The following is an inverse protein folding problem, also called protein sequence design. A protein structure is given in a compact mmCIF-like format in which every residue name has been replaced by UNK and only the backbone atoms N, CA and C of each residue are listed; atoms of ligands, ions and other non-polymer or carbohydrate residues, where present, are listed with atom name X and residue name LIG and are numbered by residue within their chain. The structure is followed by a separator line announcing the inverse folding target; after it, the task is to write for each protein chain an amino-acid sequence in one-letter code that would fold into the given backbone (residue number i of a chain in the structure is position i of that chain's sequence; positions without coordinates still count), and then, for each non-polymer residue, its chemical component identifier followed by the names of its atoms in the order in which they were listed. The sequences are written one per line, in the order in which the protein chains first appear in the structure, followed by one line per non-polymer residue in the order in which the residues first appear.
data_IF_612247135175
#
_entry.id   IF_612247135175
#
_cell.length_a   1.000
_cell.length_b   1.000
_cell.length_c   1.000
_cell.angle_alpha   90.00
_cell.angle_beta   90.00
_cell.angle_gamma   90.00
#
_symmetry.space_group_name_H-M   'P 1'
#
loop_
_entity.id
_entity.type
_entity.pdbx_description
1 polymer ?
#
# COMPACT_ATOMS: atom_id res chain seq x y z
N UNK A 1 21.70 -71.71 2.17
CA UNK A 1 19.87 -72.06 1.93
C UNK A 1 19.63 -70.80 2.76
N UNK A 2 19.01 -69.76 1.60
CA UNK A 2 18.28 -68.83 1.71
C UNK A 2 16.20 -69.99 1.32
N UNK A 3 15.16 -69.59 1.73
CA UNK A 3 14.58 -68.68 1.74
C UNK A 3 13.62 -68.03 2.89
N UNK A 4 12.91 -67.22 2.84
CA UNK A 4 11.21 -67.10 3.35
C UNK A 4 11.05 -66.87 4.96
N UNK A 5 10.21 -65.63 5.47
CA UNK A 5 9.30 -65.09 5.03
C UNK A 5 9.51 -64.05 5.96
N UNK A 6 8.83 -62.25 5.52
CA UNK A 6 8.01 -61.71 6.17
C UNK A 6 7.45 -60.68 5.01
N UNK A 7 6.40 -60.42 4.80
CA UNK A 7 5.68 -59.07 4.15
C UNK A 7 5.14 -58.33 4.93
N UNK A 8 4.68 -57.47 4.24
CA UNK A 8 4.85 -55.85 5.11
C UNK A 8 3.20 -55.82 5.99
N UNK A 9 3.20 -55.02 7.22
CA UNK A 9 2.08 -54.88 8.27
C UNK A 9 1.47 -54.33 7.06
N UNK A 10 -0.36 -54.46 7.58
CA UNK A 10 -1.14 -53.63 7.22
C UNK A 10 -1.57 -52.55 8.29
N UNK A 11 -1.91 -51.70 7.52
CA UNK A 11 -2.54 -50.27 7.89
C UNK A 11 -3.83 -50.23 8.68
N UNK A 12 -3.27 -49.60 10.11
CA UNK A 12 -4.57 -50.01 11.34
C UNK A 12 -6.31 -49.17 10.76
N UNK A 13 -7.12 -49.34 10.92
CA UNK A 13 -8.50 -48.56 10.52
C UNK A 13 -9.06 -48.30 12.08
N UNK A 14 -9.25 -46.47 12.31
CA UNK A 14 -10.06 -46.41 13.36
C UNK A 14 -10.80 -45.03 13.30
N UNK A 15 -11.96 -45.69 13.06
CA UNK A 15 -12.99 -44.99 13.23
C UNK A 15 -13.72 -43.52 13.33
N UNK A 16 -14.13 -42.69 11.78
CA UNK A 16 -14.86 -41.95 12.35
C UNK A 16 -15.84 -41.88 12.97
N UNK A 17 -16.54 -41.19 14.01
CA UNK A 17 -17.47 -41.51 14.76
C UNK A 17 -18.20 -39.83 13.98
N UNK A 18 -19.34 -40.50 13.52
CA UNK A 18 -20.51 -39.40 13.21
C UNK A 18 -21.37 -39.58 14.48
N UNK A 19 -22.18 -38.03 14.24
CA UNK A 19 -23.31 -37.90 14.83
C UNK A 19 -23.72 -37.46 15.92
N UNK A 20 -24.20 -36.54 16.20
CA UNK A 20 -24.37 -35.21 16.73
C UNK A 20 -25.41 -35.26 17.83
N UNK A 21 -25.70 -34.27 18.37
CA UNK A 21 -26.73 -33.61 19.33
C UNK A 21 -27.13 -34.34 20.41
N UNK A 22 -27.29 -33.36 21.71
CA UNK A 22 -27.61 -33.20 23.10
C UNK A 22 -27.07 -32.07 24.04
N UNK A 23 -27.79 -31.76 24.23
CA UNK A 23 -28.72 -31.38 24.93
C UNK A 23 -29.18 -30.15 25.98
N UNK A 24 -30.31 -28.79 25.38
CA UNK A 24 -31.60 -29.31 24.90
C UNK A 24 -32.02 -29.95 26.42
N UNK A 25 -32.05 -29.42 27.91
CA UNK A 25 -32.50 -29.23 29.24
C UNK A 25 -32.91 -28.61 29.65
N UNK A 26 -33.23 -27.23 29.09
CA UNK A 26 -34.33 -26.59 30.28
C UNK A 26 -35.63 -26.58 29.61
N UNK A 27 -36.28 -28.15 29.79
CA UNK A 27 -37.50 -28.17 29.68
C UNK A 27 -38.48 -27.96 30.98
N UNK A 28 -39.55 -27.82 30.82
CA UNK A 28 -40.78 -28.31 31.66
C UNK A 28 -40.43 -27.19 33.15
N UNK A 29 -41.31 -26.35 33.35
CA UNK A 29 -41.44 -25.23 34.54
C UNK A 29 -42.33 -24.65 34.07
N UNK A 30 -43.03 -24.66 32.71
CA UNK A 30 -44.40 -23.67 32.69
C UNK A 30 -44.93 -24.72 31.31
N UNK A 31 -45.46 -26.26 31.75
CA UNK A 31 -46.27 -26.60 31.35
C UNK A 31 -47.71 -26.51 32.03
N UNK A 32 -48.45 -25.63 31.28
CA UNK A 32 -50.01 -25.94 32.36
C UNK A 32 -50.96 -24.52 31.80
N UNK A 33 -50.15 -23.79 31.40
CA UNK A 33 -51.16 -22.28 30.97
C UNK A 33 -50.24 -21.71 29.56
N UNK A 34 -51.26 -21.94 28.55
CA UNK A 34 -51.66 -20.82 27.62
C UNK A 34 -51.84 -21.79 26.15
N UNK A 35 -52.76 -23.21 25.68
CA UNK A 35 -53.79 -23.60 25.03
C UNK A 35 -54.40 -22.65 24.92
N UNK A 36 -55.17 -22.01 25.71
CA UNK A 36 -56.24 -21.38 26.38
C UNK A 36 -55.81 -19.67 25.29
N UNK A 37 -54.61 -19.63 25.01
CA UNK A 37 -54.23 -18.31 24.98
C UNK A 37 -54.30 -18.12 22.68
N UNK A 38 -54.26 -19.64 22.53
CA UNK A 38 -54.73 -19.36 20.57
C UNK A 38 -56.22 -19.03 20.24
N UNK A 39 -57.03 -18.71 21.11
CA UNK A 39 -58.41 -17.95 20.48
C UNK A 39 -58.28 -16.68 20.54
N UNK A 40 -57.78 -15.83 19.10
CA UNK A 40 -58.51 -14.33 19.28
C UNK A 40 -57.52 -13.50 19.53
N UNK A 41 -56.46 -12.91 18.60
CA UNK A 41 -55.64 -11.81 18.45
C UNK A 41 -56.22 -11.57 17.32
N UNK A 42 -57.07 -10.98 17.06
CA UNK A 42 -57.22 -9.66 15.67
C UNK A 42 -55.79 -9.34 15.10
N UNK A 43 -55.47 -9.46 13.71
CA UNK A 43 -54.66 -8.68 13.26
C UNK A 43 -54.65 -6.81 13.48
N UNK A 44 -53.34 -6.15 13.93
CA UNK A 44 -53.07 -5.19 13.89
C UNK A 44 -53.83 -4.36 12.72
N UNK A 45 -54.42 -3.18 12.68
CA UNK A 45 -54.61 -2.43 11.42
C UNK A 45 -53.45 -1.88 10.63
N UNK A 46 -53.22 -2.52 9.36
CA UNK A 46 -52.25 -1.96 8.41
C UNK A 46 -52.22 -0.93 8.32
N UNK A 47 -50.72 -0.68 8.06
CA UNK A 47 -50.76 1.03 8.06
C UNK A 47 -50.85 1.36 6.86
N UNK A 48 -51.72 2.69 6.64
CA UNK A 48 -52.10 2.90 5.37
C UNK A 48 -50.97 3.13 4.52
N UNK A 49 -51.00 3.44 3.21
CA UNK A 49 -49.91 4.02 2.22
C UNK A 49 -50.06 4.98 2.89
N UNK A 50 -48.51 5.52 2.81
CA UNK A 50 -48.19 6.62 3.11
C UNK A 50 -47.27 6.80 1.49
N UNK A 51 -47.92 7.55 0.57
CA UNK A 51 -47.36 7.79 -0.42
C UNK A 51 -46.18 8.57 -0.23
N UNK A 52 -45.20 7.85 -0.43
CA UNK A 52 -43.78 8.64 -0.33
C UNK A 52 -43.87 9.38 -1.72
N UNK A 53 -43.45 10.30 -1.63
CA UNK A 53 -43.09 11.52 -2.46
C UNK A 53 -41.65 11.09 -3.13
N UNK A 54 -41.87 11.34 -4.71
CA UNK A 54 -41.14 11.06 -5.49
C UNK A 54 -39.68 11.57 -5.06
N UNK A 55 -38.59 10.75 -4.65
CA UNK A 55 -37.91 11.32 -4.69
C UNK A 55 -36.82 11.64 -5.54
N UNK A 56 -36.68 13.21 -5.51
CA UNK A 56 -36.16 13.93 -7.04
C UNK A 56 -35.01 12.87 -7.11
N UNK A 57 -34.79 13.19 -8.67
CA UNK A 57 -33.74 12.06 -8.97
C UNK A 57 -32.12 12.61 -8.76
N UNK A 58 -31.49 12.08 -8.07
CA UNK A 58 -30.26 12.31 -7.78
C UNK A 58 -29.48 13.16 -9.05
N UNK A 59 -28.78 13.81 -9.08
CA UNK A 59 -28.02 14.66 -9.96
C UNK A 59 -26.98 13.50 -10.46
N UNK A 60 -27.26 13.54 -12.25
CA UNK A 60 -26.39 12.72 -12.28
C UNK A 60 -24.95 13.13 -12.48
N UNK A 61 -24.24 12.14 -12.45
CA UNK A 61 -23.01 12.20 -11.69
C UNK A 61 -21.79 13.14 -12.35
N UNK A 62 -20.99 13.70 -12.48
CA UNK A 62 -20.11 14.61 -12.91
C UNK A 62 -19.48 13.89 -14.01
N UNK A 63 -19.08 14.50 -15.17
CA UNK A 63 -18.21 13.70 -15.94
C UNK A 63 -16.78 13.38 -15.98
N UNK A 64 -16.77 11.79 -16.24
CA UNK A 64 -15.77 11.26 -15.71
C UNK A 64 -14.86 12.34 -16.19
N UNK A 65 -13.26 12.25 -15.72
CA UNK A 65 -12.14 13.06 -16.45
C UNK A 65 -11.51 11.61 -16.90
N UNK A 66 -11.57 11.98 -18.23
CA UNK A 66 -10.60 11.31 -19.20
C UNK A 66 -9.23 11.76 -18.67
N UNK A 67 -8.51 10.53 -18.56
CA UNK A 67 -7.02 10.30 -18.51
C UNK A 67 -6.43 10.16 -19.19
N UNK A 68 -6.53 9.44 -20.57
CA UNK A 68 -5.84 9.08 -21.78
C UNK A 68 -5.54 10.37 -22.63
N UNK A 69 -4.50 10.82 -22.99
CA UNK A 69 -4.00 11.73 -24.03
C UNK A 69 -3.96 13.19 -22.98
N UNK A 70 -3.80 12.92 -21.37
CA UNK A 70 -3.17 14.37 -21.23
C UNK A 70 -1.73 14.42 -20.37
N UNK A 71 -0.98 13.75 -21.19
CA UNK A 71 -0.26 13.20 -20.84
C UNK A 71 1.26 14.58 -21.10
N UNK A 72 0.61 15.41 -22.76
CA UNK A 72 1.26 16.50 -23.03
C UNK A 72 0.85 18.02 -21.82
N UNK A 73 -0.17 17.70 -21.26
CA UNK A 73 -0.98 18.86 -20.63
C UNK A 73 0.16 18.80 -19.43
N UNK A 74 -0.08 16.95 -18.86
CA UNK A 74 0.68 17.09 -17.18
C UNK A 74 2.45 17.07 -17.31
N UNK A 75 2.97 16.78 -18.71
CA UNK A 75 4.30 17.44 -18.74
C UNK A 75 4.55 18.73 -18.65
N UNK A 76 3.80 19.31 -19.47
CA UNK A 76 4.11 20.90 -19.20
C UNK A 76 4.01 21.78 -17.76
N UNK A 77 2.35 21.21 -17.15
CA UNK A 77 2.86 21.53 -15.68
C UNK A 77 3.84 21.45 -14.95
N UNK A 78 4.54 20.25 -15.28
CA UNK A 78 5.70 19.48 -14.76
C UNK A 78 7.02 19.68 -14.67
N UNK A 79 7.57 21.12 -16.21
CA UNK A 79 8.75 21.23 -16.74
C UNK A 79 9.16 22.02 -15.86
N UNK A 80 8.91 22.84 -14.89
CA UNK A 80 9.24 23.71 -14.14
C UNK A 80 9.33 23.89 -12.83
N UNK A 81 9.26 22.19 -12.60
CA UNK A 81 9.45 21.85 -11.03
C UNK A 81 11.27 21.14 -11.18
N UNK A 82 11.89 21.17 -12.00
CA UNK A 82 13.30 21.18 -11.82
C UNK A 82 14.17 21.53 -12.57
N UNK A 83 15.36 22.01 -13.08
CA UNK A 83 15.86 21.79 -14.06
C UNK A 83 16.87 20.96 -14.13
N UNK A 84 16.84 19.24 -13.43
CA UNK A 84 17.81 18.38 -13.86
C UNK A 84 17.31 17.41 -15.34
N UNK A 85 18.33 17.24 -15.82
CA UNK A 85 17.73 16.70 -17.28
C UNK A 85 17.50 15.59 -17.15
N UNK A 86 17.27 14.49 -16.04
CA UNK A 86 17.22 13.29 -15.73
C UNK A 86 15.69 12.96 -15.59
N UNK A 87 15.19 14.46 -14.82
CA UNK A 87 13.75 14.28 -14.54
C UNK A 87 13.63 14.85 -15.81
N UNK A 88 13.82 15.49 -16.75
CA UNK A 88 13.06 15.95 -18.37
C UNK A 88 13.21 14.89 -19.12
N UNK A 89 13.56 14.27 -18.91
CA UNK A 89 13.98 12.40 -20.03
C UNK A 89 12.86 11.47 -19.04
N UNK A 90 12.70 11.66 -17.73
CA UNK A 90 11.88 10.76 -17.14
C UNK A 90 10.14 11.30 -17.59
N UNK A 91 10.09 12.49 -17.60
CA UNK A 91 8.70 12.93 -17.96
C UNK A 91 8.50 12.48 -19.20
N UNK A 92 9.56 12.46 -19.94
CA UNK A 92 9.17 11.47 -21.45
C UNK A 92 8.36 10.39 -21.30
N UNK A 93 8.07 9.46 -20.58
CA UNK A 93 6.93 7.94 -20.40
C UNK A 93 5.86 9.07 -20.48
N UNK A 94 5.13 7.68 -20.45
CA UNK A 94 3.55 7.42 -20.82
C UNK A 94 2.75 7.17 -19.52
N UNK A 95 1.74 8.14 -19.40
CA UNK A 95 0.57 7.53 -18.58
C UNK A 95 0.93 8.07 -17.00
N UNK A 96 1.68 8.99 -16.72
CA UNK A 96 2.15 9.94 -15.72
C UNK A 96 1.14 10.23 -14.71
N UNK A 97 0.33 10.70 -15.19
CA UNK A 97 -0.90 10.53 -13.90
C UNK A 97 -1.09 9.16 -13.09
N UNK A 98 -1.57 8.42 -13.73
CA UNK A 98 -1.48 6.85 -13.57
C UNK A 98 -0.39 6.26 -12.83
N UNK A 99 0.84 6.48 -13.23
CA UNK A 99 1.89 6.10 -12.80
C UNK A 99 2.37 6.54 -11.84
N UNK A 100 2.12 7.83 -11.23
CA UNK A 100 1.81 8.66 -9.94
C UNK A 100 1.04 7.98 -9.17
N UNK A 101 -0.28 8.32 -9.49
CA UNK A 101 -1.48 7.29 -8.48
C UNK A 101 -0.88 5.94 -8.28
N UNK A 102 -0.43 5.16 -9.00
CA UNK A 102 -0.09 3.55 -8.44
C UNK A 102 1.11 3.82 -7.41
N UNK A 103 2.27 4.69 -8.16
CA UNK A 103 3.31 4.84 -7.14
C UNK A 103 3.20 5.17 -6.01
N UNK A 104 2.33 6.30 -5.94
CA UNK A 104 1.59 6.65 -4.11
C UNK A 104 0.56 5.32 -3.17
N UNK A 105 -0.40 4.96 -4.23
CA UNK A 105 -0.86 3.56 -3.59
C UNK A 105 -0.26 2.35 -3.18
N UNK A 106 0.85 2.10 -4.03
CA UNK A 106 1.64 1.07 -3.61
C UNK A 106 2.86 0.98 -2.75
N UNK A 107 3.11 2.37 -2.52
CA UNK A 107 3.71 3.05 -0.94
C UNK A 107 3.52 3.00 -0.21
N UNK A 108 2.13 3.26 0.09
CA UNK A 108 0.95 3.41 1.14
C UNK A 108 0.84 1.83 1.47
N UNK A 109 0.65 1.45 0.91
CA UNK A 109 0.18 -0.34 1.34
C UNK A 109 1.70 -0.84 2.08
N UNK A 110 2.53 -0.19 1.36
CA UNK A 110 3.94 -0.78 2.10
C UNK A 110 4.68 -1.69 0.51
N UNK A 111 3.98 -1.71 -0.86
CA UNK A 111 4.71 -2.55 -1.84
C UNK A 111 5.80 -1.91 -2.37
N UNK A 112 6.78 -2.19 -3.31
CA UNK A 112 7.53 -1.61 -3.91
C UNK A 112 6.65 -0.75 -5.30
N UNK A 113 7.02 0.82 -5.38
CA UNK A 113 6.64 1.03 -6.61
C UNK A 113 7.35 0.82 -8.11
N UNK A 114 8.64 0.02 -7.46
CA UNK A 114 9.29 -0.53 -9.16
C UNK A 114 8.95 -0.49 -10.53
N UNK A 115 7.99 -0.85 -10.57
CA UNK A 115 6.60 -1.52 -11.97
C UNK A 115 6.48 -0.13 -12.41
N UNK A 116 5.46 0.92 -12.04
CA UNK A 116 5.28 2.17 -12.17
C UNK A 116 6.72 3.04 -12.43
N UNK A 117 7.55 2.84 -11.77
CA UNK A 117 9.01 3.67 -11.92
C UNK A 117 9.81 3.43 -12.72
N UNK A 118 9.58 2.46 -13.79
CA UNK A 118 10.88 1.47 -14.34
C UNK A 118 11.57 2.31 -14.74
N UNK A 119 11.42 3.77 -15.58
CA UNK A 119 11.53 4.66 -15.65
C UNK A 119 12.99 5.17 -15.01
N UNK A 120 13.03 5.30 -13.94
CA UNK A 120 13.73 5.70 -13.03
C UNK A 120 14.96 4.52 -12.80
N UNK A 121 14.56 3.31 -13.19
CA UNK A 121 15.17 2.39 -12.80
C UNK A 121 17.54 2.32 -12.53
N UNK A 122 17.78 2.16 -11.16
CA UNK A 122 18.89 2.56 -11.38
C UNK A 122 20.24 1.68 -12.23
N UNK A 123 20.86 2.18 -12.55
CA UNK A 123 21.48 1.11 -13.77
C UNK A 123 22.86 0.27 -12.95
N UNK A 124 23.31 -0.72 -13.37
CA UNK A 124 24.19 -1.89 -13.04
C UNK A 124 23.61 -2.56 -11.80
N UNK A 125 24.54 -3.51 -11.73
CA UNK A 125 24.40 -4.88 -10.57
C UNK A 125 23.85 -4.86 -9.11
N UNK A 126 23.53 -5.38 -8.34
CA UNK A 126 22.99 -4.84 -6.96
C UNK A 126 24.70 -5.82 -6.21
N UNK A 127 25.58 -5.24 -5.66
CA UNK A 127 26.72 -6.26 -4.99
C UNK A 127 26.44 -5.76 -3.56
N UNK A 128 27.21 -6.66 -2.84
CA UNK A 128 27.90 -6.82 -1.64
C UNK A 128 29.17 -7.32 -1.05
N UNK A 129 29.18 -7.00 0.10
CA UNK A 129 31.00 -6.66 0.51
C UNK A 129 31.02 -7.38 1.93
N UNK A 130 32.42 -7.94 2.00
CA UNK A 130 32.55 -8.15 3.69
C UNK A 130 32.80 -7.11 4.29
N UNK A 131 32.52 -6.61 5.91
CA UNK A 131 33.09 -5.68 6.95
C UNK A 131 32.76 -6.38 8.07
N UNK A 132 34.09 -6.03 8.49
CA UNK A 132 34.02 -7.12 9.99
C UNK A 132 33.85 -8.81 9.87
N UNK A 133 33.73 -9.39 8.80
CA UNK A 133 33.26 -11.17 8.90
C UNK A 133 31.79 -10.76 8.47
N UNK A 134 31.13 -9.56 8.52
CA UNK A 134 29.18 -9.59 8.15
C UNK A 134 29.44 -9.21 6.66
N UNK A 135 28.73 -9.88 5.64
CA UNK A 135 27.73 -9.44 4.29
C UNK A 135 27.34 -8.09 4.43
N UNK A 136 27.52 -7.33 3.84
CA UNK A 136 26.71 -5.85 4.14
C UNK A 136 26.41 -5.61 2.62
N UNK A 137 25.65 -4.00 2.41
CA UNK A 137 25.34 -3.90 1.15
C UNK A 137 26.75 -2.48 0.91
N UNK A 138 27.17 -3.43 -0.58
CA UNK A 138 28.57 -2.47 -1.04
C UNK A 138 28.37 -0.84 -1.47
N UNK A 139 29.47 -0.07 -1.22
CA UNK A 139 28.71 1.19 -1.08
C UNK A 139 28.64 1.25 -2.93
N UNK A 140 29.05 0.93 -4.08
CA UNK A 140 28.65 0.96 -5.40
C UNK A 140 27.02 0.44 -5.48
N UNK A 141 26.50 -0.28 -4.47
CA UNK A 141 25.50 -0.42 -4.73
C UNK A 141 24.16 0.54 -4.41
N UNK A 142 24.76 1.42 -3.30
CA UNK A 142 24.00 2.81 -3.24
C UNK A 142 24.48 3.52 -4.06
N UNK A 143 25.72 4.08 -4.68
CA UNK A 143 25.52 5.24 -5.59
C UNK A 143 24.93 4.98 -6.64
N UNK A 144 24.05 3.97 -7.69
CA UNK A 144 23.42 3.54 -8.40
C UNK A 144 22.30 4.77 -8.18
N UNK A 145 21.73 4.68 -6.82
CA UNK A 145 20.55 5.39 -6.60
C UNK A 145 20.68 7.03 -6.51
N UNK A 146 22.02 7.69 -6.60
CA UNK A 146 22.82 8.77 -6.60
C UNK A 146 21.73 10.11 -7.35
N UNK A 147 21.70 9.36 -8.58
CA UNK A 147 20.99 9.72 -9.71
C UNK A 147 19.48 10.15 -9.28
N UNK A 148 18.76 8.93 -8.69
CA UNK A 148 17.41 9.08 -8.16
C UNK A 148 17.13 10.22 -7.17
N UNK A 149 18.19 9.93 -5.81
CA UNK A 149 18.08 10.99 -4.81
C UNK A 149 18.59 12.47 -5.30
N UNK A 150 19.68 12.62 -6.66
CA UNK A 150 19.15 13.52 -7.18
C UNK A 150 18.23 14.66 -7.51
N UNK A 151 17.72 13.72 -8.18
CA UNK A 151 16.48 14.36 -9.15
C UNK A 151 15.12 15.09 -8.47
N UNK A 152 14.82 13.83 -7.14
CA UNK A 152 14.07 13.82 -6.08
C UNK A 152 14.59 15.32 -5.19
N UNK A 153 15.75 15.42 -5.11
CA UNK A 153 16.02 16.78 -4.34
C UNK A 153 16.36 18.00 -4.89
N UNK A 154 15.82 17.68 -6.22
CA UNK A 154 16.49 19.15 -7.27
C UNK A 154 14.77 19.61 -7.46
N UNK A 155 13.97 18.85 -6.68
CA UNK A 155 12.26 19.21 -7.31
C UNK A 155 11.75 20.73 -6.24
N UNK A 156 11.24 21.42 -6.75
CA UNK A 156 10.91 22.90 -6.13
C UNK A 156 9.59 22.80 -5.38
N UNK A 157 9.92 22.51 -4.26
CA UNK A 157 8.56 22.15 -3.12
C UNK A 157 7.38 23.03 -3.28
N UNK A 158 7.52 24.50 -3.57
CA UNK A 158 6.50 25.35 -3.60
C UNK A 158 5.54 25.05 -4.83
N UNK A 159 6.44 25.25 -6.05
CA UNK A 159 5.90 25.01 -6.99
C UNK A 159 5.22 23.17 -7.23
N UNK A 160 5.92 22.29 -7.00
CA UNK A 160 4.67 21.38 -6.85
C UNK A 160 4.26 21.34 -5.76
N UNK A 161 4.06 21.64 -4.78
CA UNK A 161 2.87 22.35 -4.24
C UNK A 161 1.33 22.66 -4.92
N UNK A 162 1.80 23.61 -6.16
CA UNK A 162 1.14 24.44 -6.95
C UNK A 162 0.64 23.42 -8.11
N UNK A 163 1.19 22.88 -8.45
CA UNK A 163 1.12 21.95 -10.13
C UNK A 163 0.62 20.55 -9.38
N UNK A 164 0.64 20.42 -8.37
CA UNK A 164 -0.54 19.44 -8.04
C UNK A 164 -1.61 19.36 -7.28
N UNK A 165 -2.42 20.61 -6.96
CA UNK A 165 -3.43 21.47 -7.25
C UNK A 165 -4.11 21.35 -8.15
N UNK A 166 -3.24 22.24 -9.43
CA UNK A 166 -3.80 22.31 -10.47
C UNK A 166 -4.37 20.53 -11.07
N UNK A 167 -3.29 19.71 -10.94
CA UNK A 167 -3.21 18.47 -11.28
C UNK A 167 -4.36 17.76 -10.63
N UNK A 168 -4.83 18.25 -9.47
CA UNK A 168 -5.58 17.15 -8.06
C UNK A 168 -7.01 16.66 -9.00
N UNK A 169 -7.85 16.83 -9.83
CA UNK A 169 -8.83 16.50 -10.45
C UNK A 169 -8.27 15.42 -11.26
N UNK A 170 -7.11 15.22 -12.26
CA UNK A 170 -6.68 14.22 -13.08
C UNK A 170 -5.98 13.19 -11.90
N UNK A 171 -5.33 13.41 -11.04
CA UNK A 171 -4.78 12.35 -10.02
C UNK A 171 -5.74 12.24 -8.92
N UNK A 172 -6.90 12.09 -8.61
CA UNK A 172 -7.77 12.02 -7.53
C UNK A 172 -8.56 11.32 -9.02
N UNK A 173 -8.91 11.19 -10.09
CA UNK A 173 -9.59 10.62 -11.04
C UNK A 173 -8.51 9.14 -11.25
N UNK A 174 -7.40 8.99 -11.58
CA UNK A 174 -5.80 8.40 -11.79
C UNK A 174 -6.82 7.52 -10.27
N UNK A 175 -6.12 7.67 -9.17
CA UNK A 175 -6.60 7.40 -7.65
C UNK A 175 -7.13 6.21 -7.54
N UNK A 176 -8.88 6.90 -8.09
CA UNK A 176 -9.91 6.13 -8.28
C UNK A 176 -10.07 4.86 -8.92
N UNK A 177 -9.09 4.81 -9.81
CA UNK A 177 -8.95 3.42 -10.47
C UNK A 177 -7.97 2.28 -9.60
N UNK A 178 -8.14 2.58 -8.60
CA UNK A 178 -6.72 1.69 -7.72
C UNK A 178 -7.35 1.49 -6.55
N UNK A 179 -7.82 2.57 -5.92
CA UNK A 179 -7.99 2.60 -4.75
C UNK A 179 -9.53 2.42 -4.54
N UNK A 180 -9.96 1.81 -2.75
CA UNK A 180 -10.75 1.59 -2.50
C UNK A 180 -11.56 2.60 -2.31
N UNK A 181 -13.16 2.18 -2.62
CA UNK A 181 -13.99 3.50 -2.08
C UNK A 181 -13.50 4.15 -0.70
N UNK A 182 -14.12 5.84 -1.07
CA UNK A 182 -13.71 6.55 -0.09
C UNK A 182 -12.35 6.95 0.39
N UNK A 183 -11.08 6.07 0.18
CA UNK A 183 -10.43 6.77 0.19
C UNK A 183 -9.36 7.56 -0.92
N UNK A 184 -9.12 8.89 -0.20
CA UNK A 184 -8.65 10.05 -1.26
C UNK A 184 -7.18 9.90 -1.57
N UNK A 185 -7.17 10.38 -2.58
CA UNK A 185 -5.74 10.64 -3.14
C UNK A 185 -4.90 11.53 -1.41
N UNK A 186 -5.12 12.45 -1.05
CA UNK A 186 -4.30 12.75 -0.40
C UNK A 186 -4.08 12.02 0.97
N UNK A 187 -4.94 11.97 1.41
CA UNK A 187 -4.82 10.26 2.80
C UNK A 187 -3.46 9.53 2.23
N UNK A 188 -3.88 8.98 0.92
CA UNK A 188 -3.06 7.90 0.79
C UNK A 188 -1.70 8.29 0.23
N UNK A 189 -1.03 9.50 -0.42
CA UNK A 189 -0.13 10.28 -0.36
C UNK A 189 0.60 10.69 0.97
N UNK A 190 -0.23 11.17 2.03
CA UNK A 190 0.73 11.47 3.62
C UNK A 190 0.85 10.05 4.23
N UNK A 191 -0.06 9.21 3.66
CA UNK A 191 0.54 7.71 4.24
C UNK A 191 1.53 7.18 3.55
N UNK A 192 1.60 6.92 2.32
CA UNK A 192 3.23 6.84 1.73
C UNK A 192 4.32 7.90 2.20
N UNK A 193 4.09 9.10 1.75
CA UNK A 193 5.45 9.98 2.47
C UNK A 193 5.47 9.30 3.84
N UNK A 194 4.62 9.13 4.68
CA UNK A 194 4.27 8.63 6.06
C UNK A 194 5.12 7.82 6.73
N UNK A 195 4.82 6.76 5.81
CA UNK A 195 5.71 5.18 5.85
C UNK A 195 7.20 5.41 5.52
N UNK A 196 7.74 6.16 4.25
CA UNK A 196 9.40 6.65 3.84
C UNK A 196 9.69 7.35 5.03
N UNK A 197 9.64 8.42 5.52
CA UNK A 197 9.70 9.29 6.25
C UNK A 197 10.17 8.52 7.37
N UNK A 198 9.29 7.91 8.03
CA UNK A 198 9.55 7.06 9.62
C UNK A 198 10.36 6.07 9.45
N UNK A 199 11.01 5.40 8.60
CA UNK A 199 12.36 4.53 8.50
C UNK A 199 13.24 5.01 9.22
N UNK A 200 13.93 4.45 10.20
CA UNK A 200 15.01 4.64 10.91
C UNK A 200 16.25 4.49 10.08
N UNK A 201 16.94 5.67 9.68
CA UNK A 201 18.73 5.63 9.03
C UNK A 201 19.63 4.78 9.63
N UNK A 202 20.01 3.48 9.17
CA UNK A 202 20.76 2.94 9.98
C UNK A 202 21.92 3.64 10.46
N UNK A 203 22.52 3.29 11.46
CA UNK A 203 24.43 3.95 12.34
C UNK A 203 25.21 3.43 11.35
N UNK A 204 24.98 1.63 10.96
CA UNK A 204 25.76 1.31 10.62
C UNK A 204 25.40 -0.09 9.22
N UNK A 205 25.97 -0.40 8.26
CA UNK A 205 25.69 -0.99 7.39
C UNK A 205 24.80 -2.17 8.16
N UNK A 206 23.35 -2.10 7.71
CA UNK A 206 22.78 -3.54 7.93
C UNK A 206 23.37 -4.74 7.69
N UNK A 207 23.59 -5.75 7.87
CA UNK A 207 23.82 -7.37 7.66
C UNK A 207 23.07 -7.73 6.56
N UNK A 208 23.24 -8.16 6.16
CA UNK A 208 22.63 -9.50 4.67
C UNK A 208 23.13 -10.59 4.81
N UNK A 209 22.04 -11.49 4.65
CA UNK A 209 21.83 -12.99 4.31
C UNK A 209 21.36 -13.53 3.16
N UNK A 210 22.13 -14.75 2.58
CA UNK A 210 21.78 -14.90 1.49
C UNK A 210 20.11 -16.02 2.17
N UNK A 211 19.11 -15.35 0.89
CA UNK A 211 17.92 -16.59 0.91
C UNK A 211 17.37 -17.12 -0.42
N UNK A 212 18.41 -18.22 -0.97
CA UNK A 212 18.14 -18.63 -2.59
C UNK A 212 18.75 -17.34 -3.03
N UNK A 213 18.48 -17.16 -4.58
CA UNK A 213 19.19 -16.12 -5.10
C UNK A 213 18.78 -14.73 -4.43
N UNK A 214 18.90 -14.37 -3.74
CA UNK A 214 18.55 -12.89 -3.24
C UNK A 214 19.08 -12.35 -1.94
N UNK A 215 19.26 -11.85 -1.77
CA UNK A 215 19.92 -10.83 -0.10
C UNK A 215 18.71 -10.24 0.50
N UNK A 216 18.67 -10.73 1.53
CA UNK A 216 17.92 -10.45 2.56
C UNK A 216 18.12 -9.47 3.94
N UNK A 217 17.94 -8.83 4.84
CA UNK A 217 18.40 -8.06 6.14
C UNK A 217 18.00 -9.38 7.18
N UNK A 218 19.74 -9.35 7.88
CA UNK A 218 19.91 -10.15 8.84
C UNK A 218 18.89 -9.90 10.28
N UNK A 219 18.78 -8.75 10.43
CA UNK A 219 17.64 -7.74 11.54
C UNK A 219 16.42 -8.57 11.08
N UNK A 220 15.79 -8.90 11.73
CA UNK A 220 13.99 -9.02 11.74
C UNK A 220 13.47 -7.87 11.61
N UNK A 221 13.52 -7.10 12.20
CA UNK A 221 12.85 -5.52 12.34
C UNK A 221 12.90 -4.89 10.87
N UNK A 222 14.60 -4.66 10.14
CA UNK A 222 14.39 -4.47 8.81
C UNK A 222 14.05 -5.14 7.95
N UNK A 223 14.14 -6.71 8.32
CA UNK A 223 13.32 -7.55 7.54
C UNK A 223 11.46 -7.78 7.03
N UNK A 224 11.30 -7.23 8.08
CA UNK A 224 9.88 -7.48 8.27
C UNK A 224 9.27 -5.78 7.93
N UNK A 225 10.01 -5.05 7.48
CA UNK A 225 9.69 -3.73 6.86
C UNK A 225 9.22 -4.20 5.43
N UNK A 226 8.16 -3.26 4.55
CA UNK A 226 7.29 -2.92 3.65
C UNK A 226 8.68 -3.23 2.71
N UNK A 227 8.45 -3.67 1.57
CA UNK A 227 9.24 -3.45 0.40
C UNK A 227 9.31 -2.33 -0.28
N UNK A 228 8.91 -1.18 0.17
CA UNK A 228 9.05 0.27 0.21
C UNK A 228 9.97 1.00 0.55
N UNK A 229 9.92 0.84 2.01
CA UNK A 229 11.08 0.74 3.02
C UNK A 229 12.30 0.17 3.22
N UNK A 230 12.64 -0.94 2.41
CA UNK A 230 13.49 -1.97 2.30
C UNK A 230 14.20 -1.64 0.65
N UNK A 231 13.06 -0.30 0.04
CA UNK A 231 13.76 0.21 -1.22
C UNK A 231 14.40 1.15 -0.66
N UNK A 232 13.92 1.85 0.68
CA UNK A 232 14.58 3.14 0.68
C UNK A 232 16.06 2.50 1.11
N UNK A 233 16.10 1.76 2.00
CA UNK A 233 17.14 1.17 2.79
C UNK A 233 17.97 0.99 2.06
N UNK A 234 18.04 0.37 0.76
CA UNK A 234 18.36 -0.57 -0.19
C UNK A 234 19.40 1.60 -1.45
N UNK A 235 18.92 2.67 -0.84
CA UNK A 235 19.85 3.99 -1.58
C UNK A 235 20.75 3.87 -0.56
N UNK A 236 20.87 2.97 0.59
CA UNK A 236 21.35 3.61 1.24
C UNK A 236 21.95 5.00 2.55
N UNK A 237 22.30 5.41 3.63
CA UNK A 237 22.16 6.23 4.69
C UNK A 237 22.13 7.84 3.97
N UNK A 238 22.85 8.24 3.09
CA UNK A 238 23.14 9.71 2.22
C UNK A 238 21.71 9.87 1.47
N UNK A 239 21.11 9.00 0.45
CA UNK A 239 20.41 9.24 -0.29
C UNK A 239 19.19 8.95 0.15
N UNK A 240 18.97 8.15 1.76
CA UNK A 240 17.73 7.78 2.15
C UNK A 240 17.81 9.48 2.95
N UNK A 241 18.36 10.14 3.68
CA UNK A 241 18.34 11.66 4.18
C UNK A 241 17.54 12.13 3.41
N UNK A 242 18.49 13.02 2.29
CA UNK A 242 18.40 13.20 0.84
C UNK A 242 16.42 13.27 0.19
N UNK A 243 16.39 11.97 0.47
CA UNK A 243 14.81 11.44 -0.11
C UNK A 243 13.85 11.91 1.21
N UNK A 244 14.35 11.55 2.34
CA UNK A 244 13.38 11.59 3.13
C UNK A 244 13.04 12.65 3.66
N UNK A 245 14.32 14.35 3.62
CA UNK A 245 14.34 15.17 3.53
C UNK A 245 13.45 16.35 2.58
N UNK A 246 13.70 16.13 1.47
CA UNK A 246 12.94 16.58 0.52
C UNK A 246 11.28 15.66 0.63
N UNK A 247 11.03 14.86 0.74
CA UNK A 247 9.80 14.39 1.12
C UNK A 247 9.07 14.97 2.38
N UNK A 248 9.59 15.53 2.95
CA UNK A 248 8.70 16.18 4.14
C UNK A 248 8.82 17.61 4.02
N UNK A 249 9.53 18.52 2.42
CA UNK A 249 9.54 19.49 2.34
C UNK A 249 7.97 19.57 1.29
N UNK A 250 8.49 17.93 0.76
CA UNK A 250 6.94 17.94 0.16
C UNK A 250 5.74 18.20 0.73
N UNK A 251 5.55 17.40 1.58
CA UNK A 251 4.52 17.02 2.39
C UNK A 251 3.85 18.50 2.69
N UNK A 252 4.95 19.35 3.53
CA UNK A 252 4.94 20.83 4.41
C UNK A 252 4.44 21.47 2.72
N UNK A 253 4.54 21.56 1.27
CA UNK A 253 3.97 22.36 0.60
C UNK A 253 2.99 21.92 -0.02
N UNK A 254 2.62 20.83 0.24
CA UNK A 254 1.45 20.28 -0.53
C UNK A 254 0.10 20.63 1.02
N UNK A 255 0.70 20.75 2.42
CA UNK A 255 -0.46 21.17 2.65
C UNK A 255 -1.09 20.59 3.98
N UNK A 256 -0.23 18.80 4.00
CA UNK A 256 -0.07 17.94 4.15
C UNK A 256 0.26 17.62 6.15
N UNK A 257 -0.74 16.92 6.90
CA UNK A 257 -0.40 17.05 8.09
C UNK A 257 0.80 16.53 8.55
N UNK A 258 1.46 17.35 9.28
CA UNK A 258 3.19 17.09 9.36
C UNK A 258 2.99 15.90 10.32
N UNK A 259 4.42 15.09 10.33
CA UNK A 259 4.49 13.74 11.55
C UNK A 259 4.40 14.08 12.83
N UNK A 260 4.34 15.07 13.24
CA UNK A 260 4.25 15.53 14.83
C UNK A 260 2.75 15.41 14.79
N UNK A 261 1.79 15.70 13.98
CA UNK A 261 -0.26 16.33 13.74
C UNK A 261 -0.14 14.65 14.06
N UNK A 262 -0.10 14.11 13.45
CA UNK A 262 -0.21 13.07 13.32
C UNK A 262 -0.08 11.86 14.63
N UNK A 263 0.63 12.64 15.37
CA UNK A 263 0.88 12.10 16.89
C UNK A 263 0.11 13.14 17.66
N UNK A 264 -1.51 12.95 17.27
CA UNK A 264 -2.44 13.44 18.44
C UNK A 264 -2.41 12.17 19.38
N UNK A 265 -3.36 12.43 20.51
CA UNK A 265 -3.08 12.00 22.00
C UNK A 265 -3.16 10.37 22.03
#
# INVERSE_FOLDING_TARGET
MSPSENAPLPPSPVRYLRWPLGIAAVVTLLGGSSYFLLRTSEPPPAPTPSIAEPTPPAPPPPPAVQLSGTDTHVRELLKGLSSDADFARWLSSEDLARRFAASVNLVAEGQSPRMPLSFMAPTGTFRVTKRHGHTVTAPESHTRYDGVARVITSLDAKKAGQVYQELKPLLDAAHAELAPPGRSLDATLSQAIGRLTRVSVPKTPPELMTKGALYVYADPNLEALGAAEKHLLRMGPANMRKVQEKLTELAAALGMPSQEQARGP
#
